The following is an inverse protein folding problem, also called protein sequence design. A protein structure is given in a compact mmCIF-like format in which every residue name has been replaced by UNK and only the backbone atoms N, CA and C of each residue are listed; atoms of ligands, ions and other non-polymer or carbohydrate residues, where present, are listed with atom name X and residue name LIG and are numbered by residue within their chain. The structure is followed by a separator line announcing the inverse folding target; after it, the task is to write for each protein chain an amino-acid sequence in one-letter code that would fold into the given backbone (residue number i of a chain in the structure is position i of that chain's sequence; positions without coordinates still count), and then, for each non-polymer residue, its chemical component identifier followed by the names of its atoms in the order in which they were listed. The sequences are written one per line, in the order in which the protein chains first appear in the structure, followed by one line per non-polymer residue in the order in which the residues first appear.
data_IF_819200702800
#
_entry.id   IF_819200702800
#
_cell.length_a   1.000
_cell.length_b   1.000
_cell.length_c   1.000
_cell.angle_alpha   90.00
_cell.angle_beta   90.00
_cell.angle_gamma   90.00
#
_symmetry.space_group_name_H-M   'P 1'
#
loop_
_entity.id
_entity.type
_entity.pdbx_description
1 polymer ?
#
# COMPACT_ATOMS: atom_id res chain seq x y z
N UNK A 1 -12.03 24.04 63.17
CA UNK A 1 -12.83 22.34 63.09
C UNK A 1 -13.11 22.24 61.82
N UNK A 2 -12.99 22.56 60.90
CA UNK A 2 -13.20 22.30 59.26
C UNK A 2 -12.60 21.52 58.36
N UNK A 3 -10.78 21.34 58.98
CA UNK A 3 -10.34 20.69 58.02
C UNK A 3 -10.38 19.26 57.37
N UNK A 4 -11.17 18.81 58.30
CA UNK A 4 -11.16 17.14 58.54
C UNK A 4 -12.53 16.62 57.32
N UNK A 5 -13.45 17.43 56.97
CA UNK A 5 -14.37 16.76 56.12
C UNK A 5 -13.53 16.80 55.07
N UNK A 6 -12.76 17.43 54.18
CA UNK A 6 -12.47 17.38 52.69
C UNK A 6 -11.45 16.09 52.17
N UNK A 7 -11.01 15.80 53.44
CA UNK A 7 -10.50 14.33 52.86
C UNK A 7 -11.30 12.94 52.35
N UNK A 8 -12.36 13.08 53.21
CA UNK A 8 -13.38 11.97 52.85
C UNK A 8 -14.08 11.85 51.99
N UNK A 9 -14.21 13.09 50.89
CA UNK A 9 -14.86 13.65 49.70
C UNK A 9 -13.80 12.93 48.06
N UNK A 10 -12.93 13.08 49.06
CA UNK A 10 -11.45 13.31 47.14
C UNK A 10 -11.45 11.61 47.13
N UNK A 11 -11.52 11.20 47.89
CA UNK A 11 -11.20 9.39 47.95
C UNK A 11 -12.09 8.71 46.46
N UNK A 12 -13.41 8.55 46.89
CA UNK A 12 -14.36 8.35 45.95
C UNK A 12 -14.73 8.89 44.98
N UNK A 13 -14.61 10.41 44.20
CA UNK A 13 -13.84 11.11 43.26
C UNK A 13 -12.73 10.30 42.52
N UNK A 14 -11.72 10.20 42.80
CA UNK A 14 -10.19 9.60 42.31
C UNK A 14 -10.84 8.35 41.81
N UNK A 15 -11.30 7.41 42.83
CA UNK A 15 -11.53 6.29 42.50
C UNK A 15 -12.71 6.28 41.02
N UNK A 16 -13.64 7.18 41.00
CA UNK A 16 -14.69 7.44 39.94
C UNK A 16 -14.42 7.79 38.59
N UNK A 17 -12.94 8.76 39.37
CA UNK A 17 -11.93 9.15 37.87
C UNK A 17 -11.56 8.01 37.25
N UNK A 18 -11.27 6.96 38.15
CA UNK A 18 -9.92 5.66 37.34
C UNK A 18 -10.93 4.98 36.68
N UNK A 19 -12.50 5.10 36.98
CA UNK A 19 -13.26 3.86 36.27
C UNK A 19 -13.50 4.49 35.25
N UNK A 20 -13.71 5.63 34.88
CA UNK A 20 -13.78 5.84 33.63
C UNK A 20 -12.41 6.31 32.46
N UNK A 21 -11.58 6.32 33.30
CA UNK A 21 -10.35 6.09 32.30
C UNK A 21 -9.67 4.88 32.11
N UNK A 22 -10.85 3.42 32.88
CA UNK A 22 -10.66 2.08 32.20
C UNK A 22 -11.46 1.75 31.14
N UNK A 23 -12.45 2.49 31.00
CA UNK A 23 -13.89 2.00 30.29
C UNK A 23 -14.01 2.02 29.33
N UNK A 24 -13.18 2.59 28.30
CA UNK A 24 -12.97 2.65 26.69
C UNK A 24 -11.60 2.04 25.91
N UNK A 25 -10.87 1.07 26.30
CA UNK A 25 -10.38 0.13 25.49
C UNK A 25 -11.29 -0.09 24.34
N UNK A 26 -11.93 0.52 23.39
CA UNK A 26 -12.41 -0.30 22.14
C UNK A 26 -10.89 -0.77 21.40
N UNK A 27 -10.75 -2.41 21.71
CA UNK A 27 -9.92 -2.77 20.52
C UNK A 27 -10.69 -2.82 19.58
N UNK A 28 -10.14 -2.24 18.44
CA UNK A 28 -10.56 -1.50 17.15
C UNK A 28 -10.48 -3.31 16.41
N UNK A 29 -11.43 -3.81 16.44
CA UNK A 29 -10.88 -4.82 15.27
C UNK A 29 -10.51 -5.06 14.11
N UNK A 30 -9.78 -5.36 13.48
CA UNK A 30 -9.58 -5.22 12.14
C UNK A 30 -10.77 -5.68 11.38
N UNK A 31 -11.58 -4.88 10.64
CA UNK A 31 -12.46 -5.07 9.56
C UNK A 31 -12.10 -5.57 8.47
N UNK A 32 -12.37 -6.35 7.60
CA UNK A 32 -12.98 -6.94 6.46
C UNK A 32 -13.98 -6.32 5.56
N UNK A 33 -13.65 -5.40 4.20
CA UNK A 33 -14.13 -5.14 3.05
C UNK A 33 -14.42 -5.35 1.98
N UNK A 34 -15.08 -4.95 1.47
CA UNK A 34 -15.15 -5.63 -0.03
C UNK A 34 -15.54 -4.81 -1.57
N UNK A 35 -14.58 -4.55 -2.32
CA UNK A 35 -14.78 -3.84 -3.40
C UNK A 35 -15.42 -4.85 -4.86
N UNK A 36 -16.27 -4.08 -5.33
CA UNK A 36 -16.48 -4.73 -6.47
C UNK A 36 -17.16 -4.22 -7.88
N UNK A 37 -16.31 -3.71 -8.73
CA UNK A 37 -16.63 -2.05 -9.59
C UNK A 37 -17.91 -2.49 -10.47
N UNK A 38 -18.13 -3.52 -10.68
CA UNK A 38 -19.78 -3.71 -11.50
C UNK A 38 -20.99 -3.74 -10.50
N UNK A 39 -20.98 -4.16 -9.43
CA UNK A 39 -21.84 -4.19 -8.67
C UNK A 39 -22.10 -3.33 -7.19
N UNK A 40 -21.02 -3.21 -6.81
CA UNK A 40 -20.38 -1.78 -5.64
C UNK A 40 -21.38 -0.80 -5.15
N UNK A 41 -21.33 0.16 -4.51
CA UNK A 41 -21.65 1.60 -4.25
C UNK A 41 -20.95 2.32 -3.31
N UNK A 42 -20.17 3.46 -3.28
CA UNK A 42 -19.26 3.78 -2.48
C UNK A 42 -20.32 5.05 -1.91
N UNK A 43 -21.60 5.05 -1.84
CA UNK A 43 -22.72 5.51 -0.84
C UNK A 43 -22.76 4.28 0.30
N UNK A 44 -22.17 2.72 -0.01
CA UNK A 44 -22.20 2.67 0.96
C UNK A 44 -21.80 2.85 2.72
N UNK A 45 -22.20 2.66 4.19
CA UNK A 45 -21.51 2.58 4.50
C UNK A 45 -20.69 1.39 4.92
N UNK A 46 -19.14 2.23 5.74
CA UNK A 46 -18.57 0.67 6.42
C UNK A 46 -18.82 -0.18 6.44
N UNK A 47 -19.83 -0.65 7.83
CA UNK A 47 -20.17 -1.33 7.72
C UNK A 47 -21.46 -2.24 6.61
N UNK A 48 -21.90 -1.69 5.72
CA UNK A 48 -22.38 -2.08 4.84
C UNK A 48 -20.98 -3.13 3.80
N UNK A 49 -20.18 -2.27 3.65
CA UNK A 49 -18.97 -2.65 2.91
C UNK A 49 -18.56 -4.00 3.47
N UNK A 50 -18.60 -4.36 4.73
CA UNK A 50 -18.03 -5.96 5.18
C UNK A 50 -19.26 -7.04 5.08
N UNK A 51 -20.19 -6.72 4.26
CA UNK A 51 -21.05 -7.55 3.42
C UNK A 51 -20.69 -7.74 1.59
N UNK A 52 -20.33 -8.99 1.32
CA UNK A 52 -20.26 -9.08 0.06
C UNK A 52 -21.62 -8.98 -0.78
N UNK A 53 -22.45 -8.93 -0.79
CA UNK A 53 -23.77 -8.31 -1.25
C UNK A 53 -23.85 -7.02 -1.26
N UNK A 54 -22.99 -6.09 -0.43
CA UNK A 54 -22.79 -4.32 -0.62
C UNK A 54 -22.15 -3.92 -0.68
N UNK A 55 -20.79 -4.34 -1.49
CA UNK A 55 -19.75 -4.02 -1.68
C UNK A 55 -19.39 -2.29 -1.51
N UNK A 56 -18.25 -2.01 -1.67
CA UNK A 56 -18.09 -0.49 -2.27
C UNK A 56 -17.81 -0.59 -3.92
N UNK A 57 -17.52 0.14 -4.51
CA UNK A 57 -17.89 0.54 -5.94
C UNK A 57 -16.81 0.96 -6.26
N UNK A 58 -15.37 1.45 -5.68
CA UNK A 58 -13.91 1.86 -6.04
C UNK A 58 -13.15 1.52 -4.78
N UNK A 59 -11.59 0.73 -5.20
CA UNK A 59 -10.66 0.83 -4.23
C UNK A 59 -10.28 2.38 -3.74
N UNK A 60 -10.69 3.28 -4.24
CA UNK A 60 -10.06 4.53 -3.57
C UNK A 60 -11.11 5.10 -2.48
N UNK A 61 -12.41 4.38 -2.30
CA UNK A 61 -13.57 4.26 -1.63
C UNK A 61 -12.94 3.93 -0.14
N UNK A 62 -12.20 2.82 -0.42
CA UNK A 62 -11.59 1.68 0.34
C UNK A 62 -10.56 2.54 1.18
N UNK A 63 -9.80 2.77 0.04
CA UNK A 63 -8.01 3.68 0.69
C UNK A 63 -8.46 4.93 1.68
N UNK A 64 -9.57 5.44 1.52
CA UNK A 64 -9.74 6.55 1.93
C UNK A 64 -10.56 6.33 3.87
N UNK A 65 -10.60 5.47 3.67
CA UNK A 65 -11.89 4.87 5.17
C UNK A 65 -11.01 3.61 6.13
N UNK A 66 -9.81 3.31 5.48
CA UNK A 66 -9.04 1.96 6.39
C UNK A 66 -8.39 2.73 7.30
N UNK A 67 -8.26 2.14 8.38
CA UNK A 67 -7.45 2.18 9.67
C UNK A 67 -6.70 0.56 9.90
N UNK A 68 -5.81 1.02 11.04
CA UNK A 68 -4.51 -0.31 10.91
C UNK A 68 -5.70 -1.56 11.47
N UNK A 69 -5.33 -2.82 10.40
CA UNK A 69 -5.16 -4.01 10.70
C UNK A 69 -6.40 -4.37 9.54
N UNK A 70 -7.30 -3.07 8.82
CA UNK A 70 -8.62 -3.28 7.80
C UNK A 70 -7.67 -4.21 6.57
N UNK A 71 -8.38 -4.90 6.58
CA UNK A 71 -8.34 -5.41 4.81
C UNK A 71 -9.23 -5.29 3.91
N UNK A 72 -8.82 -4.90 2.53
CA UNK A 72 -9.50 -4.68 1.51
C UNK A 72 -9.50 -5.94 0.56
N UNK A 73 -10.38 -6.60 0.26
CA UNK A 73 -10.67 -7.52 -0.78
C UNK A 73 -11.40 -7.01 -1.62
N UNK A 74 -10.79 -6.65 -2.88
CA UNK A 74 -11.24 -6.27 -4.09
C UNK A 74 -11.55 -7.24 -5.25
N UNK A 75 -12.97 -7.10 -5.71
CA UNK A 75 -13.02 -7.98 -6.99
C UNK A 75 -12.34 -8.56 -7.85
N UNK A 76 -11.57 -9.38 -8.07
CA UNK A 76 -10.85 -10.06 -9.61
C UNK A 76 -12.08 -9.82 -11.08
N UNK A 77 -11.41 -10.64 -12.18
CA UNK A 77 -11.76 -10.54 -13.07
C UNK A 77 -12.09 -8.85 -13.50
N UNK A 78 -11.94 -7.78 -13.04
CA UNK A 78 -12.45 -6.90 -12.87
C UNK A 78 -11.27 -5.79 -13.67
N UNK A 79 -11.45 -4.34 -14.32
CA UNK A 79 -10.18 -3.34 -14.33
C UNK A 79 -10.85 -2.35 -13.61
N UNK A 80 -9.49 -2.04 -12.67
CA UNK A 80 -9.97 -0.82 -12.20
C UNK A 80 -9.29 0.23 -12.70
N UNK A 81 -9.57 1.45 -13.12
CA UNK A 81 -8.97 2.27 -13.79
C UNK A 81 -9.45 3.72 -13.08
N UNK A 82 -8.65 4.87 -12.88
CA UNK A 82 -8.88 5.96 -12.35
C UNK A 82 -7.94 7.19 -12.69
N UNK A 83 -8.55 8.34 -12.45
CA UNK A 83 -7.38 9.35 -12.34
C UNK A 83 -7.23 10.32 -11.08
N UNK A 84 -7.24 9.58 -9.77
CA UNK A 84 -7.46 10.44 -8.58
C UNK A 84 -5.98 11.24 -8.42
N UNK A 85 -6.26 12.51 -7.62
CA UNK A 85 -5.21 13.68 -7.46
C UNK A 85 -4.43 13.20 -6.56
N UNK A 86 -3.74 12.49 -6.28
CA UNK A 86 -2.17 12.10 -4.98
C UNK A 86 -1.75 13.93 -4.72
N UNK A 87 -2.10 14.58 -5.03
CA UNK A 87 -1.48 16.26 -4.71
C UNK A 87 -0.65 16.12 -5.77
N UNK A 88 0.82 15.55 -5.68
CA UNK A 88 2.28 15.58 -6.70
C UNK A 88 1.79 14.47 -8.34
N UNK A 89 0.85 13.56 -8.08
CA UNK A 89 0.75 12.54 -9.47
C UNK A 89 -0.65 12.51 -9.37
N UNK A 90 -0.68 11.98 -10.67
CA UNK A 90 -2.38 11.41 -10.77
C UNK A 90 -1.75 9.55 -10.88
N UNK A 91 -3.27 8.83 -9.55
CA UNK A 91 -3.07 7.44 -9.36
C UNK A 91 -4.06 6.76 -9.66
N UNK A 92 -4.55 5.81 -9.80
CA UNK A 92 -5.33 5.18 -9.88
C UNK A 92 -6.11 4.59 -8.49
N UNK A 93 -5.45 4.51 -7.32
CA UNK A 93 -5.14 4.28 -6.34
C UNK A 93 -4.33 5.46 -5.52
N UNK A 94 -4.61 6.67 -4.36
CA UNK A 94 -4.20 7.30 -3.62
C UNK A 94 -4.19 6.93 -1.97
N UNK A 95 -3.13 6.26 -1.43
CA UNK A 95 -2.85 5.92 -0.42
C UNK A 95 -3.11 6.96 0.72
N UNK A 96 -3.79 7.26 1.25
CA UNK A 96 -3.99 8.48 2.65
C UNK A 96 -3.86 7.85 4.00
N UNK A 97 -3.88 6.77 4.29
CA UNK A 97 -3.82 6.05 6.11
C UNK A 97 -2.94 5.29 5.71
N UNK A 98 -1.95 4.79 7.28
CA UNK A 98 -0.83 3.86 7.50
C UNK A 98 -1.56 2.77 8.14
N UNK A 99 -1.15 1.83 8.05
CA UNK A 99 -1.36 0.87 9.50
C UNK A 99 -0.40 0.56 10.50
N UNK A 100 -0.14 -0.35 11.38
CA UNK A 100 0.79 -0.30 12.58
C UNK A 100 1.73 -1.54 12.20
N UNK A 101 3.08 -1.19 12.94
CA UNK A 101 3.77 -2.21 13.52
C UNK A 101 2.94 -3.72 13.71
N UNK A 102 2.46 -4.87 13.19
CA UNK A 102 1.90 -5.62 12.81
C UNK A 102 0.17 -6.09 12.98
N UNK A 103 0.28 -4.58 12.49
CA UNK A 103 -1.41 -4.20 12.10
C UNK A 103 -1.69 -3.67 10.68
N UNK A 104 -0.93 -3.98 9.54
CA UNK A 104 -0.65 -3.62 8.08
C UNK A 104 -2.39 -3.33 7.47
N UNK A 105 -2.40 -2.74 6.74
CA UNK A 105 -3.54 -2.23 5.74
C UNK A 105 -3.67 -2.93 4.42
N UNK A 106 -3.87 -4.07 4.71
CA UNK A 106 -4.39 -5.08 3.83
C UNK A 106 -5.42 -5.02 2.51
N UNK A 107 -4.22 -4.79 1.12
CA UNK A 107 -5.48 -4.74 0.22
C UNK A 107 -4.70 -6.14 -0.97
N UNK A 108 -6.00 -6.96 -1.23
CA UNK A 108 -6.02 -7.87 -2.16
C UNK A 108 -6.89 -8.85 -2.56
N UNK A 109 -6.45 -10.06 -3.43
CA UNK A 109 -7.91 -10.05 -4.23
C UNK A 109 -8.59 -10.77 -3.24
N UNK A 110 -10.57 -10.34 -3.56
CA UNK A 110 -11.58 -11.60 -3.13
C UNK A 110 -11.53 -12.59 -3.76
N UNK A 111 -10.69 -13.29 -2.72
CA UNK A 111 -11.13 -15.08 -2.93
C UNK A 111 -11.95 -15.63 -3.60
N UNK A 112 -11.76 -16.06 -4.74
CA UNK A 112 -12.66 -16.98 -5.75
C UNK A 112 -12.74 -16.06 -6.70
N UNK A 113 -12.45 -14.89 -6.77
CA UNK A 113 -12.66 -13.89 -7.99
C UNK A 113 -11.80 -14.04 -8.90
N UNK A 114 -10.33 -14.16 -9.00
CA UNK A 114 -9.22 -13.90 -9.53
C UNK A 114 -8.74 -12.64 -9.14
N UNK A 115 -7.83 -11.96 -9.92
CA UNK A 115 -7.02 -11.18 -9.37
C UNK A 115 -7.82 -9.97 -10.17
N UNK A 116 -7.76 -8.81 -9.29
CA UNK A 116 -8.17 -7.79 -10.07
C UNK A 116 -6.92 -6.96 -10.83
N UNK A 117 -7.40 -6.36 -11.86
CA UNK A 117 -6.09 -5.79 -12.87
C UNK A 117 -6.62 -3.83 -12.53
N UNK A 118 -5.42 -3.47 -12.07
CA UNK A 118 -5.21 -1.92 -11.99
C UNK A 118 -4.56 -1.48 -13.29
N UNK A 119 -5.30 -0.51 -14.24
CA UNK A 119 -4.86 0.16 -15.56
C UNK A 119 -4.30 1.67 -15.20
N UNK A 120 -3.67 1.73 -15.54
CA UNK A 120 -2.57 3.24 -15.30
C UNK A 120 -3.56 3.85 -16.57
N UNK A 121 -3.76 3.42 -17.72
CA UNK A 121 -3.82 4.18 -18.97
C UNK A 121 -2.44 4.79 -19.49
N UNK A 122 -1.37 4.07 -19.17
CA UNK A 122 -0.23 5.13 -19.80
C UNK A 122 0.02 6.10 -19.22
N UNK A 123 -0.73 6.62 -18.13
CA UNK A 123 0.16 8.40 -17.64
C UNK A 123 -0.74 8.16 -16.20
N UNK A 124 -0.63 7.03 -15.71
CA UNK A 124 -1.46 7.52 -14.41
C UNK A 124 -0.83 6.23 -13.63
N UNK A 125 -0.41 6.26 -11.98
CA UNK A 125 0.59 5.69 -11.28
C UNK A 125 -0.86 4.38 -10.53
N UNK A 126 -0.55 3.24 -10.36
CA UNK A 126 -1.23 2.33 -9.84
C UNK A 126 -1.61 2.60 -8.57
N UNK A 127 -0.79 2.32 -7.52
CA UNK A 127 -0.86 2.57 -6.29
C UNK A 127 0.10 3.83 -6.06
N UNK A 128 -0.45 4.60 -5.39
CA UNK A 128 0.85 5.81 -4.90
C UNK A 128 0.29 6.77 -3.65
N UNK A 129 1.06 6.97 -2.77
CA UNK A 129 1.04 7.73 -1.14
C UNK A 129 0.73 8.67 -1.75
N UNK A 130 0.10 9.75 -1.28
CA UNK A 130 -0.18 11.64 -0.82
C UNK A 130 1.24 11.83 -0.93
N UNK A 131 1.85 13.00 -1.37
CA UNK A 131 2.78 13.30 -1.86
C UNK A 131 3.29 14.26 -0.37
N UNK A 132 2.26 15.18 0.55
CA UNK A 132 2.07 16.08 1.02
C UNK A 132 2.70 15.93 2.62
N UNK A 133 3.81 15.67 2.90
CA UNK A 133 4.80 14.76 4.21
C UNK A 133 3.70 13.77 5.21
N UNK A 134 2.97 13.02 4.27
CA UNK A 134 2.62 11.94 5.95
C UNK A 134 3.14 10.79 4.63
N UNK A 135 4.67 10.18 5.54
CA UNK A 135 4.87 8.99 5.41
C UNK A 135 4.00 7.78 5.88
N UNK A 136 3.38 7.19 4.25
CA UNK A 136 2.36 6.05 4.54
C UNK A 136 3.22 4.60 4.34
N UNK A 137 2.58 4.35 5.69
CA UNK A 137 3.71 2.88 6.32
C UNK A 137 2.73 1.69 6.41
N UNK A 138 3.02 0.50 6.83
CA UNK A 138 2.53 -0.79 6.76
C UNK A 138 1.47 -1.30 6.07
N UNK A 139 1.57 -0.95 4.78
CA UNK A 139 0.47 -1.23 3.63
C UNK A 139 0.97 -2.94 2.85
N UNK A 140 0.27 -3.66 3.18
CA UNK A 140 0.72 -4.71 2.07
C UNK A 140 -0.26 -4.20 0.71
N UNK A 141 0.33 -4.73 -0.36
CA UNK A 141 -0.33 -4.80 -1.69
C UNK A 141 0.03 -6.55 -2.16
N UNK A 142 -1.24 -6.69 -1.98
CA UNK A 142 -1.02 -8.43 -2.78
C UNK A 142 -1.62 -9.11 -4.24
N UNK A 143 -0.95 -9.41 -4.52
CA UNK A 143 -1.91 -10.26 -5.44
C UNK A 143 -2.74 -9.53 -7.03
N UNK A 144 -2.23 -8.56 -7.14
CA UNK A 144 -3.04 -7.23 -8.16
C UNK A 144 -2.44 -7.81 -9.35
N UNK A 145 -2.77 -7.99 -10.56
CA UNK A 145 -2.29 -7.38 -12.13
C UNK A 145 -2.52 -5.95 -11.84
N UNK A 146 -0.93 -5.50 -12.75
CA UNK A 146 -1.04 -3.77 -12.95
C UNK A 146 -0.31 -3.21 -13.67
N UNK A 147 -1.14 -2.46 -14.98
CA UNK A 147 -0.54 -2.29 -16.01
C UNK A 147 -1.19 -1.58 -16.48
N UNK A 148 -0.04 -0.67 -17.93
CA UNK A 148 -0.03 0.51 -18.49
C UNK A 148 0.04 1.38 -17.86
N UNK A 149 1.17 1.72 -16.87
CA UNK A 149 1.27 2.66 -15.38
C UNK A 149 2.34 3.26 -15.60
N UNK A 150 2.62 4.53 -14.91
CA UNK A 150 4.14 5.57 -15.07
C UNK A 150 4.75 4.59 -13.78
N UNK A 151 4.26 4.29 -12.38
CA UNK A 151 4.43 3.72 -11.75
C UNK A 151 3.37 2.45 -10.95
N UNK A 152 3.84 1.91 -10.98
CA UNK A 152 2.67 0.45 -11.03
C UNK A 152 2.37 0.63 -9.46
N UNK A 153 3.46 0.47 -8.42
CA UNK A 153 3.27 0.85 -7.07
C UNK A 153 4.39 1.53 -6.70
N UNK A 154 4.09 2.77 -6.32
CA UNK A 154 5.01 3.73 -5.39
C UNK A 154 4.56 4.43 -3.51
N UNK A 155 5.42 3.41 -3.19
CA UNK A 155 5.16 3.53 -1.87
C UNK A 155 6.67 4.44 -1.05
N UNK A 156 6.65 5.80 -0.01
CA UNK A 156 7.19 5.89 1.28
C UNK A 156 6.63 5.16 2.80
N UNK A 157 7.61 5.69 3.15
CA UNK A 157 7.33 4.81 4.82
C UNK A 157 7.96 3.53 4.98
N UNK A 158 7.66 3.05 6.58
CA UNK A 158 8.22 1.70 6.42
C UNK A 158 7.16 0.53 7.00
N UNK A 159 7.68 -0.45 6.90
CA UNK A 159 7.31 -2.03 6.92
C UNK A 159 6.07 -2.02 5.61
N UNK A 160 6.61 -1.49 4.87
CA UNK A 160 5.59 -1.76 3.47
C UNK A 160 5.97 -2.96 3.21
N UNK A 161 4.67 -3.88 2.44
CA UNK A 161 4.93 -4.94 1.72
C UNK A 161 4.26 -5.05 0.05
N UNK A 162 4.92 -5.31 -0.30
CA UNK A 162 4.58 -5.69 -2.26
C UNK A 162 4.61 -7.18 -2.16
N UNK A 163 3.62 -8.14 -2.66
CA UNK A 163 4.23 -9.34 -3.05
C UNK A 163 2.82 -9.81 -3.68
N UNK A 164 3.19 -11.33 -4.18
CA UNK A 164 2.71 -11.57 -5.39
C UNK A 164 2.13 -10.88 -6.34
N UNK A 165 2.14 -9.78 -6.82
CA UNK A 165 2.16 -8.88 -8.34
C UNK A 165 2.30 -9.43 -9.73
N UNK A 166 1.69 -9.20 -10.41
CA UNK A 166 2.44 -9.15 -11.72
C UNK A 166 2.35 -7.81 -12.33
N UNK A 167 3.10 -7.20 -12.68
CA UNK A 167 3.45 -5.82 -13.30
C UNK A 167 3.92 -5.68 -14.70
N UNK A 168 2.85 -4.93 -15.52
CA UNK A 168 3.57 -5.05 -16.73
C UNK A 168 3.59 -3.70 -17.69
N UNK A 169 3.82 -3.33 -19.06
CA UNK A 169 3.15 -2.98 -20.41
C UNK A 169 2.92 -3.47 -21.40
N UNK A 170 2.11 -3.41 -22.18
CA UNK A 170 1.74 -4.05 -23.13
C UNK A 170 2.92 -3.49 -24.16
N UNK A 171 3.77 -2.47 -24.14
CA UNK A 171 4.66 -2.08 -24.82
C UNK A 171 5.73 -1.63 -23.70
N UNK A 172 7.16 -2.10 -24.32
CA UNK A 172 8.47 -1.77 -23.67
C UNK A 172 8.35 -0.06 -22.96
N UNK A 173 8.17 0.45 -21.95
CA UNK A 173 8.33 1.55 -21.73
C UNK A 173 9.47 2.05 -21.89
N UNK A 174 9.99 2.88 -23.02
CA UNK A 174 10.90 3.36 -23.35
C UNK A 174 11.40 5.13 -23.04
N UNK A 175 10.01 5.46 -22.43
CA UNK A 175 10.65 6.48 -20.96
C UNK A 175 10.64 5.98 -20.12
N UNK A 176 11.64 6.95 -19.35
CA UNK A 176 12.44 7.17 -18.14
C UNK A 176 11.28 6.87 -17.02
N UNK A 177 10.35 6.98 -16.88
CA UNK A 177 8.92 7.36 -16.11
C UNK A 177 7.59 5.72 -16.20
N UNK A 178 8.33 4.94 -16.58
CA UNK A 178 7.33 3.67 -16.07
C UNK A 178 7.94 2.75 -15.23
N UNK A 179 7.89 2.96 -14.12
CA UNK A 179 8.13 1.87 -13.12
C UNK A 179 7.56 1.05 -12.62
N UNK A 180 8.25 -0.01 -12.45
CA UNK A 180 7.56 -1.47 -11.43
C UNK A 180 6.73 -1.15 -10.28
N UNK A 181 7.99 -1.30 -9.33
CA UNK A 181 7.83 -0.67 -7.94
C UNK A 181 9.08 -0.17 -7.98
N UNK A 182 8.31 1.51 -7.23
CA UNK A 182 9.66 2.29 -6.99
C UNK A 182 9.54 2.94 -5.35
N UNK A 183 10.10 2.76 -4.45
CA UNK A 183 10.14 2.97 -3.29
C UNK A 183 11.06 4.49 -2.80
N UNK A 184 10.56 5.29 -2.25
CA UNK A 184 10.85 7.16 -2.81
C UNK A 184 11.27 7.69 -1.22
N UNK A 185 12.06 8.13 -1.15
CA UNK A 185 13.13 8.56 0.14
C UNK A 185 12.47 9.77 0.57
N UNK A 186 12.11 10.80 -0.95
CA UNK A 186 12.15 12.21 -0.62
C UNK A 186 11.40 12.66 0.40
N UNK A 187 10.35 12.08 1.51
CA UNK A 187 9.84 12.36 2.66
C UNK A 187 9.93 11.30 3.79
N UNK A 188 10.49 10.69 3.61
CA UNK A 188 10.97 8.91 4.50
C UNK A 188 12.27 8.36 3.98
N UNK A 189 12.82 7.78 5.48
CA UNK A 189 13.57 6.40 4.92
C UNK A 189 12.22 4.99 4.77
N UNK A 190 12.30 4.87 3.75
CA UNK A 190 11.75 3.42 3.58
C UNK A 190 12.30 2.26 4.17
N UNK A 191 11.39 1.22 4.53
CA UNK A 191 11.63 -0.21 5.22
C UNK A 191 10.46 -1.14 4.36
N UNK A 192 10.84 -1.40 2.71
CA UNK A 192 9.89 -2.05 1.80
C UNK A 192 10.30 -3.66 2.02
N UNK A 193 9.43 -4.56 2.19
CA UNK A 193 9.65 -6.21 1.44
C UNK A 193 8.82 -5.72 0.58
N UNK A 194 9.40 -6.54 -0.74
CA UNK A 194 9.03 -6.91 -1.93
C UNK A 194 9.23 -8.35 -2.49
N UNK A 195 8.64 -9.34 -2.50
CA UNK A 195 8.76 -10.76 -2.78
C UNK A 195 7.86 -10.91 -3.63
N UNK A 196 7.86 -12.50 -4.44
CA UNK A 196 6.75 -13.14 -5.49
C UNK A 196 6.50 -12.09 -6.35
N UNK A 197 6.62 -11.30 -6.96
CA UNK A 197 6.62 -10.02 -7.84
C UNK A 197 7.08 -10.75 -9.35
N UNK A 198 5.98 -10.76 -10.58
CA UNK A 198 6.70 -10.89 -11.92
C UNK A 198 6.47 -9.36 -12.17
N UNK A 199 7.39 -8.99 -12.95
CA UNK A 199 7.81 -7.67 -13.02
C UNK A 199 8.60 -8.08 -14.81
N UNK A 200 8.13 -7.08 -15.77
CA UNK A 200 8.70 -6.90 -17.27
C UNK A 200 7.97 -5.79 -17.84
N UNK A 201 8.43 -5.71 -18.89
CA UNK A 201 8.38 -4.55 -19.88
C UNK A 201 8.62 -3.28 -19.34
N UNK A 202 9.15 -2.95 -18.14
CA UNK A 202 9.59 -1.81 -17.56
C UNK A 202 10.28 -1.02 -18.02
N UNK A 203 10.74 0.50 -17.88
CA UNK A 203 12.12 1.06 -17.79
C UNK A 203 12.71 0.67 -16.91
N UNK A 204 12.20 0.35 -15.38
CA UNK A 204 13.16 -0.46 -14.17
C UNK A 204 12.35 -1.09 -13.53
N UNK A 205 11.97 -2.43 -13.58
CA UNK A 205 11.14 -3.36 -12.36
C UNK A 205 11.18 -3.13 -11.35
N UNK A 206 12.29 -2.79 -10.43
CA UNK A 206 12.51 -2.06 -9.30
C UNK A 206 12.66 -1.23 -9.08
N UNK A 207 12.57 0.24 -8.05
CA UNK A 207 14.13 0.74 -8.06
C UNK A 207 13.60 1.00 -6.49
N UNK A 208 14.72 1.18 -5.90
CA UNK A 208 14.80 1.34 -4.52
C UNK A 208 15.65 2.88 -4.34
N UNK A 209 14.95 3.94 -3.91
CA UNK A 209 15.27 5.21 -3.95
C UNK A 209 16.05 5.74 -2.31
N UNK A 210 16.76 4.59 -1.52
CA UNK A 210 17.23 4.70 -0.26
C UNK A 210 16.53 3.76 1.02
N UNK A 211 16.64 4.11 1.96
CA UNK A 211 16.21 3.47 3.28
C UNK A 211 16.54 2.01 3.27
N UNK A 212 16.14 0.79 4.01
CA UNK A 212 16.15 -0.43 4.19
C UNK A 212 15.28 -1.28 3.01
N UNK A 213 15.55 -2.45 2.24
CA UNK A 213 14.71 -3.04 1.77
C UNK A 213 14.97 -4.30 1.33
N UNK A 214 14.59 -5.60 1.55
CA UNK A 214 14.24 -6.78 1.10
C UNK A 214 13.38 -7.00 -0.41
N UNK A 215 14.19 -7.39 -1.21
CA UNK A 215 13.56 -7.99 -2.56
C UNK A 215 14.24 -9.41 -2.54
N UNK A 216 12.96 -10.13 -2.66
CA UNK A 216 13.40 -12.05 -2.73
C UNK A 216 12.34 -12.37 -3.92
N UNK A 217 12.90 -13.37 -4.51
CA UNK A 217 12.33 -14.62 -5.19
C UNK A 217 10.74 -13.80 -6.08
N UNK A 218 11.45 -12.36 -6.70
CA UNK A 218 10.79 -12.08 -7.95
C UNK A 218 11.48 -12.46 -9.12
N UNK A 219 10.33 -12.58 -10.10
CA UNK A 219 10.62 -12.37 -11.57
C UNK A 219 10.88 -11.21 -12.35
N UNK A 220 12.18 -10.86 -12.67
CA UNK A 220 12.00 -9.59 -13.42
C UNK A 220 12.51 -9.93 -14.72
N UNK A 221 11.97 -9.68 -15.80
CA UNK A 221 12.41 -9.56 -17.40
C UNK A 221 11.90 -8.80 -18.49
N UNK A 222 12.27 -9.01 -19.18
CA UNK A 222 12.17 -7.38 -20.22
C UNK A 222 12.26 -5.67 -20.62
N UNK A 223 12.90 -5.52 -19.22
CA UNK A 223 12.76 -4.32 -18.12
C UNK A 223 14.22 -3.54 -18.97
N UNK A 224 13.81 -2.29 -19.00
CA UNK A 224 15.46 -1.35 -19.36
C UNK A 224 16.54 -2.36 -18.07
N UNK A 225 16.19 -1.81 -16.62
CA UNK A 225 16.65 -2.59 -15.61
C UNK A 225 15.66 -3.10 -14.79
N UNK A 226 16.36 -3.97 -14.48
CA UNK A 226 15.72 -5.36 -13.17
C UNK A 226 15.16 -4.91 -12.12
N UNK A 227 17.00 -4.67 -11.38
CA UNK A 227 16.74 -4.60 -10.04
C UNK A 227 17.82 -2.64 -10.29
N UNK A 228 17.31 -1.86 -9.60
CA UNK A 228 18.10 -0.60 -9.48
C UNK A 228 18.42 -0.13 -8.56
N UNK A 229 19.30 0.03 -7.23
CA UNK A 229 19.49 0.85 -6.19
C UNK A 229 19.96 1.99 -5.85
N UNK A 230 19.53 2.85 -5.60
CA UNK A 230 20.17 4.81 -6.02
C UNK A 230 19.94 5.32 -4.93
N UNK A 231 20.90 5.78 -4.10
CA UNK A 231 20.81 7.10 -3.00
C UNK A 231 21.73 6.97 -1.81
N UNK A 232 22.10 8.04 -1.57
CA UNK A 232 23.24 8.38 -0.24
C UNK A 232 22.46 8.06 0.48
N UNK A 233 21.37 7.73 0.72
CA UNK A 233 20.82 6.85 2.24
C UNK A 233 20.20 5.17 2.68
N UNK A 234 21.12 5.08 1.19
CA UNK A 234 20.70 3.39 1.82
C UNK A 234 21.47 2.62 2.61
N UNK A 235 20.86 2.01 3.64
CA UNK A 235 21.38 1.37 5.33
C UNK A 235 21.71 -0.23 4.64
N UNK A 236 20.53 -0.64 4.76
CA UNK A 236 20.61 -2.23 4.00
C UNK A 236 19.53 -2.50 3.44
N UNK A 237 20.36 -3.47 2.15
CA UNK A 237 19.44 -3.69 0.68
C UNK A 237 19.71 -4.91 0.85
N UNK A 238 18.90 -6.24 0.52
CA UNK A 238 18.65 -7.61 0.46
C UNK A 238 18.71 -8.11 -0.31
N UNK A 239 19.06 -8.41 -1.16
CA UNK A 239 18.31 -8.88 -2.79
C UNK A 239 19.13 -10.62 -3.34
N UNK A 240 18.15 -11.43 -2.94
CA UNK A 240 17.81 -12.60 -2.86
C UNK A 240 17.33 -13.81 -3.44
N UNK A 241 17.23 -14.67 -4.36
CA UNK A 241 16.76 -15.58 -4.91
C UNK A 241 15.74 -14.37 -6.11
N UNK A 242 16.31 -13.65 -6.68
CA UNK A 242 15.46 -12.88 -7.69
C UNK A 242 15.71 -13.75 -9.50
N UNK A 243 15.07 -13.97 -9.80
CA UNK A 243 15.34 -14.21 -10.94
C UNK A 243 15.15 -12.78 -12.15
N UNK A 244 16.42 -12.39 -12.93
CA UNK A 244 16.20 -11.15 -13.59
C UNK A 244 17.41 -11.31 -15.24
N UNK A 245 16.24 -11.42 -15.94
CA UNK A 245 17.05 -11.82 -17.64
C UNK A 245 16.56 -10.85 -18.24
N UNK A 246 17.16 -10.84 -19.71
CA UNK A 246 16.68 -10.30 -21.03
C UNK A 246 16.59 -8.87 -20.48
N UNK A 247 17.23 -8.08 -19.44
CA UNK A 247 17.26 -6.61 -19.13
C UNK A 247 18.32 -6.16 -20.28
N UNK A 248 18.16 -5.00 -20.73
CA UNK A 248 18.25 -3.93 -21.78
C UNK A 248 19.81 -3.88 -21.71
N UNK A 249 20.16 -3.01 -20.32
CA UNK A 249 20.53 -2.31 -19.73
C UNK A 249 21.13 -3.26 -18.63
N UNK A 250 20.89 -3.34 -17.38
CA UNK A 250 21.39 -4.20 -16.00
C UNK A 250 20.12 -4.97 -15.78
N UNK A 251 20.52 -6.55 -15.65
CA UNK A 251 19.62 -7.13 -14.37
C UNK A 251 19.95 -6.15 -12.91
N UNK A 252 20.86 -5.80 -12.59
CA UNK A 252 20.87 -5.77 -11.51
C UNK A 252 21.96 -3.91 -11.57
N UNK A 253 21.38 -3.17 -11.02
CA UNK A 253 22.37 -1.38 -11.54
C UNK A 253 22.39 -0.72 -9.94
N UNK A 254 23.38 -0.24 -9.76
CA UNK A 254 23.74 0.59 -8.70
C UNK A 254 23.71 1.87 -9.49
N UNK A 255 22.93 2.96 -9.11
CA UNK A 255 23.28 4.33 -9.49
C UNK A 255 24.39 4.96 -8.98
#
# INVERSE_FOLDING_TARGET
MESVRIRKQIIPLLLLSLLIFFGSISSAYAATYYVAGDTGSDSYTSTQAQDTATPWLTIQKAADTMVAGDTVNVKGGLVYAANNNCESARAVICLTRSGEVNNDIQYQPWSGTGSPVIDGAGSTKGFSFTSNSSCISHISINGFVIKNSTYAIELGGAGNIVSNNIVYDQERGDSSFTLGIYSHTYYCAPDISIYNNTIYNKYLGVHIDGGDAIIKNNILYGNVDGIGVNSSNINNVTIDYNDAFNSVSANYSTA
#
